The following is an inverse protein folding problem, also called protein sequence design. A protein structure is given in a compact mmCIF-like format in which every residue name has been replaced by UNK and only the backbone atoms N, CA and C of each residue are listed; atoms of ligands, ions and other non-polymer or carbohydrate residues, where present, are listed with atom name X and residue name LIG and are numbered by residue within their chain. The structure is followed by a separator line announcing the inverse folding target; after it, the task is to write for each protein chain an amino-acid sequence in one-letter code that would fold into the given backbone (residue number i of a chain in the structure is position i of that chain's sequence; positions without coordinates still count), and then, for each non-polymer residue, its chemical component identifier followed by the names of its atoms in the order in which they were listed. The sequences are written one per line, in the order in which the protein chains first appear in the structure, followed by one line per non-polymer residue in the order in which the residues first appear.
data_IF_988029657843
#
_entry.id   IF_988029657843
#
_cell.length_a   1.000
_cell.length_b   1.000
_cell.length_c   1.000
_cell.angle_alpha   90.00
_cell.angle_beta   90.00
_cell.angle_gamma   90.00
#
_symmetry.space_group_name_H-M   'P 1'
#
loop_
_entity.id
_entity.type
_entity.pdbx_description
1 polymer ?
#
# COMPACT_ATOMS: atom_id res chain seq x y z
N UNK A 1 -4.90 -4.31 -37.32
CA UNK A 1 -4.65 -2.58 -37.48
C UNK A 1 -5.48 -2.78 -39.30
N UNK A 2 -6.78 -1.89 -39.50
CA UNK A 2 -6.49 -1.50 -40.80
C UNK A 2 -5.27 -0.04 -41.26
N UNK A 3 -5.40 -0.22 -42.50
CA UNK A 3 -4.94 1.01 -43.25
C UNK A 3 -5.54 2.31 -42.91
N UNK A 4 -4.91 3.30 -42.73
CA UNK A 4 -5.29 4.88 -42.02
C UNK A 4 -6.30 4.73 -41.07
N UNK A 5 -5.86 4.06 -40.23
CA UNK A 5 -6.41 3.66 -38.64
C UNK A 5 -5.30 5.16 -37.99
N UNK A 6 -6.33 5.71 -37.14
CA UNK A 6 -5.18 6.48 -36.15
C UNK A 6 -3.83 5.65 -34.93
N UNK A 7 -3.25 6.07 -35.11
CA UNK A 7 -2.09 4.96 -34.37
C UNK A 7 -2.29 5.06 -33.04
N UNK A 8 -2.52 6.21 -32.64
CA UNK A 8 -2.72 6.87 -31.21
C UNK A 8 -4.28 5.91 -30.36
N UNK A 9 -5.00 5.88 -31.45
CA UNK A 9 -6.23 4.68 -30.74
C UNK A 9 -5.95 3.30 -30.87
N UNK A 10 -5.35 2.99 -32.04
CA UNK A 10 -4.90 1.99 -31.91
C UNK A 10 -4.02 1.15 -31.17
N UNK A 11 -2.62 1.61 -30.55
CA UNK A 11 -2.11 1.39 -29.08
C UNK A 11 -2.28 2.06 -28.02
N UNK A 12 -3.65 2.52 -27.75
CA UNK A 12 -4.06 2.93 -26.55
C UNK A 12 -3.62 4.29 -25.72
N UNK A 13 -2.81 5.09 -26.93
CA UNK A 13 -2.49 6.69 -26.25
C UNK A 13 -3.13 7.90 -26.37
N UNK A 14 -4.23 7.40 -26.96
CA UNK A 14 -5.39 8.58 -26.44
C UNK A 14 -6.91 8.68 -25.64
N UNK A 15 -5.66 8.36 -24.06
CA UNK A 15 -6.30 8.15 -22.84
C UNK A 15 -5.46 9.38 -22.44
N UNK A 16 -6.34 10.08 -21.28
CA UNK A 16 -5.68 11.23 -20.55
C UNK A 16 -4.97 10.93 -19.27
N UNK A 17 -3.71 11.27 -18.70
CA UNK A 17 -2.64 11.02 -17.36
C UNK A 17 -2.59 11.99 -16.81
N UNK A 18 -3.19 11.69 -15.30
CA UNK A 18 -3.17 12.40 -14.31
C UNK A 18 -2.44 12.57 -13.52
N UNK A 19 -0.86 13.00 -13.24
CA UNK A 19 -0.36 13.01 -12.00
C UNK A 19 -0.64 13.99 -10.84
N UNK A 20 -0.18 13.36 -9.86
CA UNK A 20 -0.12 13.47 -8.78
C UNK A 20 0.92 13.39 -7.87
N UNK A 21 0.97 14.62 -7.19
CA UNK A 21 1.84 14.68 -6.28
C UNK A 21 1.60 14.63 -4.96
N UNK A 22 1.96 13.10 -4.60
CA UNK A 22 1.49 12.68 -2.72
C UNK A 22 1.82 13.23 -1.97
N UNK A 23 2.02 13.61 -0.92
CA UNK A 23 2.76 14.10 0.22
C UNK A 23 2.86 12.68 1.36
N UNK A 24 3.97 12.77 1.75
CA UNK A 24 5.04 11.63 2.02
C UNK A 24 3.92 11.02 3.41
N UNK A 25 2.65 11.63 4.52
CA UNK A 25 1.80 11.50 5.10
C UNK A 25 0.72 10.55 4.78
N UNK A 26 0.46 10.45 3.11
CA UNK A 26 -0.82 10.12 2.59
C UNK A 26 -0.64 8.75 1.49
N UNK A 27 0.67 7.91 2.29
CA UNK A 27 0.07 6.97 1.77
C UNK A 27 -0.83 6.00 1.39
N UNK A 28 -1.92 6.41 1.47
CA UNK A 28 -3.49 6.08 1.23
C UNK A 28 -3.50 6.18 -0.58
N UNK A 29 -3.21 7.65 -0.58
CA UNK A 29 -3.73 8.26 -2.04
C UNK A 29 -2.74 7.91 -2.86
N UNK A 30 -1.89 7.03 -2.70
CA UNK A 30 -0.64 6.08 -3.43
C UNK A 30 -1.38 5.17 -4.00
N UNK A 31 -3.06 5.00 -4.66
CA UNK A 31 -3.75 4.14 -5.16
C UNK A 31 -4.92 4.92 -5.79
N UNK A 32 -5.85 3.99 -6.85
CA UNK A 32 -6.93 4.55 -7.22
C UNK A 32 -8.08 4.59 -6.10
N UNK A 33 -7.93 3.80 -5.40
CA UNK A 33 -9.56 3.94 -4.49
C UNK A 33 -9.06 4.87 -3.48
N UNK A 34 -7.52 5.13 -2.57
CA UNK A 34 -7.40 6.18 -1.94
C UNK A 34 -7.45 7.66 -2.74
N UNK A 35 -7.53 8.13 -3.70
CA UNK A 35 -7.99 9.72 -4.77
C UNK A 35 -8.98 9.09 -4.73
N UNK A 36 -9.79 7.98 -5.20
CA UNK A 36 -11.22 8.20 -5.33
C UNK A 36 -12.37 8.43 -3.31
N UNK A 37 -11.74 8.03 -2.82
CA UNK A 37 -12.23 8.78 -1.58
C UNK A 37 -12.19 10.09 -1.28
N UNK A 38 -10.74 10.65 -1.41
CA UNK A 38 -10.57 12.29 -1.57
C UNK A 38 -11.34 12.91 -2.40
N UNK A 39 -11.54 12.47 -3.96
CA UNK A 39 -12.54 12.86 -4.90
C UNK A 39 -13.65 12.88 -4.38
N UNK A 40 -14.37 11.87 -3.93
CA UNK A 40 -15.56 11.48 -3.67
C UNK A 40 -15.83 12.97 -2.57
N UNK A 41 -15.40 13.01 -1.27
CA UNK A 41 -15.04 14.30 -0.46
C UNK A 41 -15.34 15.29 -0.91
N UNK A 42 -14.46 15.63 -2.12
CA UNK A 42 -14.29 16.77 -2.42
C UNK A 42 -15.28 17.33 -3.20
N UNK A 43 -15.80 16.49 -4.13
CA UNK A 43 -16.82 16.76 -5.17
C UNK A 43 -18.10 16.59 -4.88
N UNK A 44 -18.13 15.80 -3.59
CA UNK A 44 -19.67 15.72 -2.73
C UNK A 44 -20.52 14.53 -4.06
N UNK A 45 -19.65 13.53 -4.12
CA UNK A 45 -19.88 12.09 -5.17
C UNK A 45 -19.96 11.25 -4.21
N UNK A 46 -21.18 10.31 -4.50
CA UNK A 46 -21.02 9.17 -3.56
C UNK A 46 -19.41 8.03 -3.66
N UNK A 47 -19.19 7.67 -2.89
CA UNK A 47 -18.47 6.86 -3.79
C UNK A 47 -19.13 5.16 -3.45
N UNK A 48 -18.53 4.70 -4.73
CA UNK A 48 -18.89 3.13 -4.93
C UNK A 48 -17.61 2.08 -5.20
N UNK A 49 -17.16 1.62 -4.13
CA UNK A 49 -16.14 0.48 -3.86
C UNK A 49 -16.53 -0.85 -4.26
N UNK A 50 -15.96 -1.27 -5.27
CA UNK A 50 -15.58 -3.18 -5.45
C UNK A 50 -15.46 -3.71 -5.01
N UNK A 51 -16.47 -4.44 -4.26
CA UNK A 51 -16.06 -5.80 -3.56
C UNK A 51 -15.75 -6.93 -4.12
N UNK A 52 -14.13 -7.41 -3.96
CA UNK A 52 -13.49 -8.46 -4.92
C UNK A 52 -14.93 -9.97 -4.48
N UNK A 53 -15.10 -10.51 -5.30
CA UNK A 53 -15.89 -12.01 -4.60
C UNK A 53 -14.70 -13.15 -6.02
N UNK A 54 -14.66 -14.16 -4.66
CA UNK A 54 -13.76 -15.27 -5.22
C UNK A 54 -14.57 -16.55 -5.41
N UNK A 55 -14.74 -17.20 -6.24
CA UNK A 55 -16.10 -18.17 -6.51
C UNK A 55 -15.22 -19.44 -5.95
N UNK A 56 -13.87 -19.47 -5.88
CA UNK A 56 -12.65 -20.71 -5.56
C UNK A 56 -13.12 -22.23 -6.81
N UNK A 57 -12.46 -22.81 -6.89
CA UNK A 57 -12.08 -24.20 -7.20
C UNK A 57 -12.52 -25.38 -5.91
N UNK A 58 -12.43 -25.22 -5.06
CA UNK A 58 -12.45 -26.22 -3.86
C UNK A 58 -11.02 -26.70 -3.41
N UNK A 59 -10.70 -27.44 -2.69
CA UNK A 59 -9.50 -27.74 -1.84
C UNK A 59 -9.23 -27.07 -0.41
N UNK A 60 -7.95 -27.14 0.20
CA UNK A 60 -8.07 -26.00 1.04
C UNK A 60 -6.79 -25.42 1.07
N UNK A 61 -6.35 -23.67 0.87
CA UNK A 61 -4.97 -23.79 0.89
C UNK A 61 -3.86 -23.74 2.69
N UNK A 62 -4.59 -24.33 3.65
CA UNK A 62 -4.35 -24.59 4.62
C UNK A 62 -3.90 -26.33 4.72
N UNK A 63 -3.97 -26.45 3.82
CA UNK A 63 -3.25 -28.14 3.54
C UNK A 63 -1.95 -28.40 2.78
N UNK A 64 -1.72 -27.28 1.88
CA UNK A 64 -0.94 -26.38 0.85
C UNK A 64 0.70 -25.99 1.26
N UNK A 65 0.09 -24.80 2.31
CA UNK A 65 0.72 -24.15 2.78
C UNK A 65 1.11 -23.53 4.43
N UNK A 66 1.96 -23.67 5.07
CA UNK A 66 2.12 -23.35 6.56
C UNK A 66 2.80 -21.99 6.55
N UNK A 67 2.58 -20.70 7.35
CA UNK A 67 2.66 -19.49 7.46
C UNK A 67 3.07 -19.17 8.45
N UNK A 68 4.54 -18.69 8.80
CA UNK A 68 5.08 -18.45 10.32
C UNK A 68 5.37 -16.80 10.53
N UNK A 69 5.22 -16.46 10.96
CA UNK A 69 5.92 -14.96 11.35
C UNK A 69 7.02 -15.08 12.89
N UNK A 70 8.11 -14.91 12.76
CA UNK A 70 9.35 -14.90 13.72
C UNK A 70 9.07 -13.59 14.34
N UNK A 71 8.95 -12.52 13.17
CA UNK A 71 8.54 -11.17 14.25
C UNK A 71 7.32 -10.40 14.09
N UNK A 72 6.82 -10.14 14.73
CA UNK A 72 4.93 -9.67 14.60
C UNK A 72 5.50 -7.80 14.43
N UNK A 73 7.00 -7.11 15.33
CA UNK A 73 6.96 -5.87 15.01
C UNK A 73 7.45 -5.37 13.90
N UNK A 74 8.30 -6.64 13.16
CA UNK A 74 8.61 -6.16 11.25
C UNK A 74 7.52 -6.61 10.33
N UNK A 75 6.63 -7.75 10.94
CA UNK A 75 5.77 -7.89 9.76
C UNK A 75 4.12 -8.26 10.30
N UNK A 76 3.41 -7.13 10.73
CA UNK A 76 2.04 -7.21 11.83
C UNK A 76 0.94 -8.67 10.82
N UNK A 77 1.15 -8.29 9.44
CA UNK A 77 0.51 -9.34 9.15
C UNK A 77 1.14 -9.75 7.86
N UNK A 78 0.51 -11.32 7.36
CA UNK A 78 1.04 -11.67 6.65
C UNK A 78 -0.62 -12.49 5.80
N UNK A 79 -0.75 -12.15 4.59
CA UNK A 79 -2.40 -12.78 3.67
C UNK A 79 -1.42 -13.31 2.44
N UNK A 80 -1.94 -14.69 2.22
CA UNK A 80 -1.93 -15.35 1.10
C UNK A 80 -3.35 -15.96 0.14
N UNK A 81 -2.86 -16.43 -1.08
CA UNK A 81 -4.20 -17.09 -1.72
C UNK A 81 -3.54 -17.92 -2.42
N UNK A 82 -3.49 -19.18 -2.47
CA UNK A 82 -3.07 -20.11 -4.10
C UNK A 82 -3.76 -20.24 -5.14
N UNK A 83 -3.31 -20.02 -6.20
CA UNK A 83 -3.56 -20.40 -7.56
C UNK A 83 -2.87 -21.54 -8.14
N UNK A 84 -3.73 -22.58 -8.61
CA UNK A 84 -3.29 -23.82 -8.93
C UNK A 84 -3.75 -23.99 -10.66
N UNK A 85 -3.10 -24.53 -11.88
CA UNK A 85 -3.76 -24.90 -12.94
C UNK A 85 -3.60 -23.18 -13.69
N UNK A 86 -2.23 -22.78 -13.21
CA UNK A 86 -1.83 -21.59 -13.60
C UNK A 86 -1.53 -21.46 -15.22
N UNK A 87 -2.06 -20.05 -16.10
CA UNK A 87 -2.00 -19.94 -17.48
C UNK A 87 -0.60 -18.86 -17.82
N UNK A 88 0.07 -18.90 -17.83
CA UNK A 88 1.46 -17.52 -18.00
C UNK A 88 0.98 -17.15 -19.18
N UNK A 89 0.64 -16.09 -19.37
CA UNK A 89 0.08 -15.64 -20.87
C UNK A 89 0.59 -13.94 -20.77
N UNK A 90 0.41 -13.44 -21.80
CA UNK A 90 0.48 -11.87 -21.63
C UNK A 90 -0.88 -11.40 -21.27
N UNK A 91 -1.02 -10.12 -20.33
CA UNK A 91 -2.18 -9.58 -19.75
C UNK A 91 -3.25 -9.10 -21.15
N UNK A 92 -4.62 -8.92 -21.22
CA UNK A 92 -5.34 -8.51 -21.82
C UNK A 92 -4.97 -6.99 -21.84
N UNK A 93 -5.17 -6.12 -23.13
CA UNK A 93 -5.22 -4.69 -23.87
C UNK A 93 -5.53 -3.92 -22.61
N UNK A 94 -6.34 -4.29 -22.08
CA UNK A 94 -6.84 -3.28 -21.29
C UNK A 94 -6.53 -3.06 -20.07
N UNK A 95 -5.57 -4.22 -20.05
CA UNK A 95 -5.29 -4.20 -18.29
C UNK A 95 -3.56 -3.50 -18.74
N UNK A 96 -2.59 -4.09 -19.69
CA UNK A 96 -1.53 -3.75 -20.51
C UNK A 96 -1.53 -1.74 -20.41
N UNK A 97 -2.50 -1.33 -21.06
CA UNK A 97 -3.29 0.16 -21.59
C UNK A 97 -3.06 0.57 -20.14
N UNK A 98 -3.65 0.21 -18.87
CA UNK A 98 -3.86 0.90 -17.69
C UNK A 98 -2.61 1.12 -16.82
N UNK A 99 -1.87 -0.13 -17.12
CA UNK A 99 -0.85 -0.57 -16.22
C UNK A 99 0.22 0.96 -16.92
N UNK A 100 0.49 0.55 -17.90
CA UNK A 100 1.62 1.42 -18.90
C UNK A 100 0.78 3.07 -18.75
N UNK A 101 -0.27 3.39 -18.87
CA UNK A 101 -0.44 4.55 -18.60
C UNK A 101 -0.43 5.22 -16.95
N UNK A 102 -0.23 3.95 -16.12
CA UNK A 102 0.22 4.67 -14.70
C UNK A 102 1.82 4.11 -14.60
N UNK A 103 2.53 4.34 -15.51
CA UNK A 103 3.94 4.10 -15.65
C UNK A 103 4.43 3.17 -15.15
N UNK A 104 3.75 1.52 -15.65
CA UNK A 104 4.09 0.53 -14.55
C UNK A 104 4.34 -0.59 -16.39
N UNK A 105 5.11 -1.28 -16.78
CA UNK A 105 5.55 -1.97 -17.55
C UNK A 105 4.80 -3.22 -17.43
N UNK A 106 4.16 -3.70 -18.48
CA UNK A 106 3.22 -4.72 -18.69
C UNK A 106 4.19 -6.32 -19.03
N UNK A 107 4.67 -7.33 -18.00
CA UNK A 107 4.95 -8.22 -17.97
C UNK A 107 4.46 -9.81 -18.61
N UNK A 108 3.82 -10.12 -17.63
CA UNK A 108 2.35 -11.55 -17.68
C UNK A 108 1.38 -11.10 -17.19
N UNK A 109 0.38 -11.87 -17.54
CA UNK A 109 -0.84 -11.66 -16.47
C UNK A 109 -0.98 -11.94 -15.17
N UNK A 110 0.33 -12.60 -14.55
CA UNK A 110 0.19 -12.96 -13.01
C UNK A 110 0.63 -11.88 -12.21
N UNK A 111 2.06 -11.48 -12.81
CA UNK A 111 2.95 -9.96 -12.26
C UNK A 111 1.71 -8.75 -13.00
N UNK A 112 1.34 -8.64 -13.68
CA UNK A 112 0.75 -7.47 -13.78
C UNK A 112 -0.61 -7.37 -13.54
N UNK A 113 -1.41 -8.53 -12.60
CA UNK A 113 -2.29 -8.68 -11.58
C UNK A 113 -1.83 -8.36 -10.25
N UNK A 114 -0.97 -8.48 -9.75
CA UNK A 114 -0.17 -8.06 -8.28
C UNK A 114 0.26 -6.50 -9.23
N UNK A 115 0.44 -5.81 -9.84
CA UNK A 115 0.81 -4.48 -10.34
C UNK A 115 -0.25 -3.62 -10.62
N UNK A 116 -1.67 -4.44 -10.65
CA UNK A 116 -2.91 -3.78 -11.15
C UNK A 116 -3.55 -3.66 -9.84
N UNK A 117 -3.48 -4.60 -8.88
CA UNK A 117 -4.37 -4.53 -7.34
C UNK A 117 -3.01 -3.54 -6.66
N UNK A 118 -1.61 -3.38 -6.61
CA UNK A 118 -1.03 -2.60 -6.16
C UNK A 118 -1.33 -0.74 -6.74
N UNK A 119 -1.76 -0.86 -7.94
CA UNK A 119 -2.55 0.48 -8.38
C UNK A 119 -3.85 1.31 -8.01
N UNK A 120 -4.18 -0.19 -7.68
CA UNK A 120 -5.72 0.07 -7.60
C UNK A 120 -5.86 0.00 -6.32
N UNK A 121 -4.94 -0.59 -5.19
CA UNK A 121 -5.22 -0.43 -3.47
C UNK A 121 -4.33 0.03 -3.07
N UNK A 122 -3.14 0.34 -3.51
CA UNK A 122 -2.06 0.91 -2.97
C UNK A 122 -0.90 -0.11 -2.27
N UNK A 123 -1.33 -1.46 -2.57
CA UNK A 123 -1.21 -2.84 -1.46
C UNK A 123 0.17 -3.57 -2.43
N UNK A 124 1.24 -3.41 -2.52
CA UNK A 124 1.96 -3.74 -2.79
C UNK A 124 2.06 -5.19 -2.91
N UNK A 125 1.81 -6.41 -3.76
CA UNK A 125 1.76 -7.60 -3.93
C UNK A 125 3.11 -8.64 -4.07
N UNK A 126 2.90 -9.82 -4.12
CA UNK A 126 4.02 -10.71 -4.30
C UNK A 126 3.43 -11.93 -5.20
N UNK A 127 3.93 -12.54 -6.07
CA UNK A 127 3.62 -14.21 -6.54
C UNK A 127 4.54 -14.77 -6.25
N UNK A 128 4.84 -15.68 -5.79
CA UNK A 128 5.86 -16.67 -6.13
C UNK A 128 5.31 -17.90 -6.98
N UNK A 129 6.27 -18.59 -7.62
CA UNK A 129 6.29 -19.97 -8.30
C UNK A 129 6.49 -21.00 -7.08
N UNK A 130 4.88 -21.70 -6.51
CA UNK A 130 5.13 -22.39 -5.00
C UNK A 130 5.87 -23.88 -5.54
N UNK A 131 6.18 -23.76 -6.64
CA UNK A 131 6.90 -25.28 -6.69
C UNK A 131 8.48 -24.71 -6.43
N UNK A 132 8.75 -23.87 -6.13
CA UNK A 132 9.79 -23.49 -6.19
C UNK A 132 10.49 -23.34 -4.23
N UNK A 133 9.26 -23.55 -4.05
CA UNK A 133 9.06 -22.96 -2.11
C UNK A 133 9.29 -24.08 -1.13
N UNK A 134 10.41 -24.51 -0.70
CA UNK A 134 10.88 -26.19 -0.03
C UNK A 134 9.88 -26.10 1.03
N UNK A 135 9.17 -26.95 1.12
CA UNK A 135 8.76 -28.04 2.27
C UNK A 135 7.37 -27.35 2.20
N UNK A 136 6.85 -26.21 1.17
CA UNK A 136 5.20 -25.29 1.45
C UNK A 136 4.92 -24.53 2.72
N UNK A 137 6.30 -24.24 2.71
CA UNK A 137 6.27 -23.31 4.28
C UNK A 137 6.78 -22.05 3.51
N UNK A 138 6.36 -20.78 4.21
CA UNK A 138 7.09 -19.39 4.41
C UNK A 138 7.15 -19.39 5.44
N UNK A 139 8.12 -18.52 6.19
CA UNK A 139 9.03 -18.62 7.49
C UNK A 139 9.21 -17.00 7.19
N UNK A 140 8.25 -15.73 7.80
CA UNK A 140 8.94 -14.57 7.81
C UNK A 140 9.74 -14.11 8.69
N UNK A 141 11.23 -14.02 8.23
CA UNK A 141 12.26 -14.10 9.65
C UNK A 141 13.21 -12.38 9.21
N UNK A 142 14.11 -12.22 9.62
CA UNK A 142 15.36 -11.93 9.83
C UNK A 142 16.09 -12.40 9.21
N UNK A 143 17.45 -11.94 8.27
CA UNK A 143 18.30 -12.83 7.43
C UNK A 143 19.07 -13.11 8.60
N UNK A 144 19.77 -14.18 8.28
CA UNK A 144 20.73 -14.82 9.44
C UNK A 144 21.88 -14.63 8.58
N UNK A 145 23.55 -14.39 9.43
CA UNK A 145 24.43 -14.00 9.54
C UNK A 145 25.22 -14.92 8.09
N UNK A 146 25.43 -14.36 6.86
CA UNK A 146 26.26 -15.03 5.95
C UNK A 146 25.19 -15.15 4.59
N UNK A 147 24.08 -15.06 4.91
CA UNK A 147 23.24 -15.42 3.92
C UNK A 147 23.32 -14.57 2.76
N UNK A 148 22.81 -15.23 1.40
CA UNK A 148 22.93 -14.74 -0.09
C UNK A 148 21.48 -14.39 -0.97
N UNK A 149 21.18 -14.19 -1.29
CA UNK A 149 19.82 -14.39 -2.07
C UNK A 149 20.41 -13.43 -3.47
N UNK A 150 20.20 -14.55 -4.88
CA UNK A 150 20.27 -13.82 -6.05
C UNK A 150 18.58 -12.92 -6.47
N UNK A 151 18.59 -11.52 -6.63
CA UNK A 151 17.44 -10.94 -6.64
C UNK A 151 16.94 -10.98 -8.37
N UNK A 152 15.91 -10.84 -8.55
CA UNK A 152 15.78 -10.81 -10.16
C UNK A 152 16.06 -9.82 -11.16
N UNK A 153 16.86 -9.09 -10.21
CA UNK A 153 17.76 -8.11 -11.66
C UNK A 153 19.10 -9.02 -11.93
N UNK A 154 19.07 -10.43 -11.00
CA UNK A 154 20.32 -11.41 -11.52
C UNK A 154 21.55 -11.05 -10.65
N UNK A 155 21.42 -9.67 -9.52
CA UNK A 155 22.57 -9.26 -8.88
C UNK A 155 22.34 -10.61 -7.33
N UNK A 156 23.70 -10.96 -6.50
CA UNK A 156 23.66 -11.75 -5.90
C UNK A 156 23.73 -10.64 -4.53
N UNK A 157 22.75 -10.10 -3.54
CA UNK A 157 22.85 -9.84 -2.45
C UNK A 157 23.17 -10.52 -1.04
N UNK A 158 24.03 -10.14 -0.95
CA UNK A 158 24.55 -10.13 0.72
C UNK A 158 23.49 -9.51 1.46
N UNK A 159 23.20 -10.71 2.76
CA UNK A 159 21.68 -10.25 3.39
C UNK A 159 22.63 -9.98 5.09
N UNK A 160 21.54 -9.11 5.69
CA UNK A 160 22.28 -8.72 7.18
C UNK A 160 21.09 -8.89 8.08
N UNK A 161 21.46 -9.42 9.73
CA UNK A 161 20.28 -9.83 10.43
C UNK A 161 19.41 -8.51 10.88
N UNK A 162 19.44 -7.11 9.87
CA UNK A 162 18.37 -6.16 10.07
C UNK A 162 17.62 -6.66 8.97
N UNK A 163 17.49 -6.76 7.69
CA UNK A 163 16.79 -7.00 6.95
C UNK A 163 16.22 -8.47 7.12
N UNK A 164 14.57 -8.06 6.92
CA UNK A 164 13.33 -8.81 7.04
C UNK A 164 13.53 -9.65 5.45
N UNK A 165 13.37 -11.08 5.43
CA UNK A 165 13.45 -12.15 4.46
C UNK A 165 11.74 -12.78 4.16
N UNK A 166 11.48 -13.25 3.40
CA UNK A 166 10.45 -14.29 3.17
C UNK A 166 11.66 -15.50 2.61
N UNK A 167 11.28 -16.62 3.52
CA UNK A 167 11.81 -17.21 3.58
C UNK A 167 11.33 -18.65 3.43
N UNK A 168 11.98 -19.71 2.43
CA UNK A 168 11.07 -20.93 2.62
C UNK A 168 11.52 -22.17 3.78
N UNK A 169 11.43 -23.32 3.90
CA UNK A 169 11.95 -24.14 5.21
C UNK A 169 13.77 -23.94 4.95
N UNK A 170 14.22 -23.33 3.82
CA UNK A 170 15.72 -23.86 3.71
C UNK A 170 16.78 -22.19 3.73
N UNK A 171 15.95 -21.63 2.71
CA UNK A 171 16.56 -20.48 2.20
C UNK A 171 15.68 -19.54 2.21
N UNK A 172 15.79 -17.67 1.94
CA UNK A 172 15.50 -16.76 1.48
C UNK A 172 15.25 -16.70 -0.13
N UNK A 173 13.57 -16.56 -0.12
CA UNK A 173 13.02 -16.71 -1.40
C UNK A 173 12.46 -15.22 -1.68
N UNK A 174 12.43 -14.20 -0.87
CA UNK A 174 12.49 -12.94 -0.95
C UNK A 174 13.03 -12.02 -0.12
N UNK A 175 13.82 -10.53 -0.19
CA UNK A 175 14.27 -9.83 0.21
C UNK A 175 12.59 -8.98 0.55
N UNK A 176 12.22 -8.65 1.40
CA UNK A 176 11.09 -8.26 2.15
C UNK A 176 10.61 -7.23 1.12
N UNK A 177 9.57 -7.04 0.67
CA UNK A 177 9.36 -5.72 -0.29
C UNK A 177 10.06 -4.82 -1.44
N UNK A 178 11.48 -5.30 -1.06
CA UNK A 178 12.28 -4.86 -1.45
C UNK A 178 12.66 -5.22 -3.18
N UNK A 179 13.28 -6.72 -3.23
CA UNK A 179 12.97 -7.69 -4.65
C UNK A 179 12.80 -8.68 -4.11
N UNK A 180 11.92 -9.79 -5.37
CA UNK A 180 11.83 -10.90 -5.31
C UNK A 180 13.10 -11.56 -5.20
N UNK A 181 13.23 -12.88 -4.92
CA UNK A 181 14.21 -13.44 -5.69
C UNK A 181 14.36 -14.16 -6.89
N UNK A 182 15.13 -14.27 -7.66
CA UNK A 182 15.30 -15.61 -9.08
C UNK A 182 14.70 -16.92 -8.96
N UNK A 183 14.76 -17.43 -7.92
CA UNK A 183 14.52 -18.35 -7.39
C UNK A 183 13.27 -18.85 -6.96
N UNK A 184 12.22 -17.91 -7.47
CA UNK A 184 10.84 -18.08 -6.66
C UNK A 184 10.48 -17.03 -8.31
N UNK A 185 10.70 -16.76 -9.18
CA UNK A 185 10.17 -16.54 -10.32
C UNK A 185 8.99 -16.49 -11.09
N UNK A 186 8.03 -15.94 -11.10
CA UNK A 186 7.22 -16.71 -12.11
C UNK A 186 7.61 -16.64 -13.91
N UNK A 187 7.67 -17.88 -14.06
CA UNK A 187 7.82 -17.93 -15.82
C UNK A 187 6.91 -19.13 -16.46
N UNK A 188 7.52 -19.17 -17.57
CA UNK A 188 6.06 -19.15 -18.27
C UNK A 188 5.25 -20.62 -18.58
N UNK A 189 6.08 -21.79 -17.31
CA UNK A 189 5.46 -22.67 -17.09
C UNK A 189 4.81 -23.19 -15.88
N UNK A 190 4.90 -22.07 -15.13
CA UNK A 190 4.45 -21.81 -13.75
C UNK A 190 3.30 -22.30 -12.75
N UNK A 191 2.53 -23.46 -12.82
CA UNK A 191 1.55 -24.06 -12.55
C UNK A 191 1.09 -23.83 -11.37
N UNK A 192 1.38 -23.78 -10.28
CA UNK A 192 1.00 -23.06 -8.66
C UNK A 192 1.82 -21.78 -8.60
N UNK A 193 0.47 -20.94 -8.02
CA UNK A 193 0.91 -19.23 -7.83
C UNK A 193 0.69 -19.20 -5.93
N UNK A 194 1.57 -18.87 -5.59
CA UNK A 194 1.08 -18.40 -4.12
C UNK A 194 1.43 -16.63 -4.12
N UNK A 195 -0.27 -15.75 -3.87
CA UNK A 195 0.15 -14.63 -4.15
C UNK A 195 0.60 -14.23 -2.77
N UNK A 196 0.77 -13.62 -2.27
CA UNK A 196 1.61 -12.76 -1.34
C UNK A 196 0.77 -11.59 -1.17
N UNK A 197 0.46 -11.02 0.15
CA UNK A 197 -0.14 -9.28 0.58
C UNK A 197 0.18 -9.50 1.72
N UNK A 198 0.99 -8.49 2.49
CA UNK A 198 1.43 -8.83 3.79
C UNK A 198 1.62 -7.20 3.89
N UNK A 199 1.70 -7.33 5.63
CA UNK A 199 1.88 -5.73 5.98
C UNK A 199 3.49 -5.56 7.03
N UNK A 200 4.53 -4.74 6.34
CA UNK A 200 5.56 -4.63 6.88
C UNK A 200 6.37 -3.49 8.01
N UNK A 201 6.82 -3.37 8.43
CA UNK A 201 7.18 -2.14 8.97
C UNK A 201 8.45 -1.49 8.08
N UNK A 202 7.76 0.06 7.99
CA UNK A 202 8.18 0.93 7.22
C UNK A 202 9.37 1.57 7.29
N UNK A 203 9.56 1.39 7.89
CA UNK A 203 11.44 1.79 8.73
C UNK A 203 12.58 0.93 8.31
N UNK A 204 11.74 -0.19 8.59
CA UNK A 204 12.65 -1.52 8.33
C UNK A 204 12.95 -1.75 6.75
N UNK A 205 12.02 -1.65 5.86
CA UNK A 205 11.61 -1.41 4.54
C UNK A 205 12.61 -0.55 3.84
N UNK A 206 12.38 0.35 4.32
CA UNK A 206 13.37 1.74 4.28
C UNK A 206 14.98 2.02 4.39
N UNK A 207 15.47 1.05 5.43
CA UNK A 207 16.98 0.48 5.14
C UNK A 207 17.01 -0.09 4.84
N UNK A 208 16.56 -1.34 4.82
CA UNK A 208 16.73 -2.60 4.01
C UNK A 208 17.30 -2.05 2.20
N UNK A 209 16.40 -1.39 1.95
CA UNK A 209 16.27 -0.59 0.81
C UNK A 209 17.57 0.20 0.37
N UNK A 210 18.06 1.10 1.17
CA UNK A 210 18.82 1.79 1.19
C UNK A 210 20.35 0.92 1.42
N UNK A 211 20.25 0.04 1.83
CA UNK A 211 21.35 -0.38 2.07
C UNK A 211 21.59 -1.31 0.86
N UNK A 212 21.08 -1.63 0.36
CA UNK A 212 20.77 -2.46 -1.18
C UNK A 212 20.74 -1.83 -1.94
N UNK A 213 20.67 -0.34 -2.20
CA UNK A 213 21.07 1.08 -2.90
C UNK A 213 19.77 0.55 -3.51
N UNK A 214 18.33 -0.36 -3.42
CA UNK A 214 17.65 -0.38 -3.95
C UNK A 214 16.09 0.23 -3.70
N UNK A 215 15.25 0.91 -5.02
CA UNK A 215 14.26 1.72 -4.29
C UNK A 215 13.24 1.36 -5.31
N UNK A 216 12.19 0.83 -4.67
CA UNK A 216 11.33 0.31 -5.88
C UNK A 216 9.57 0.57 -5.55
N UNK A 217 8.86 0.68 -6.55
CA UNK A 217 7.56 1.14 -6.26
C UNK A 217 7.24 0.55 -5.04
N UNK A 218 7.45 -0.72 -4.74
CA UNK A 218 6.64 -1.28 -3.13
C UNK A 218 7.28 -0.62 -2.03
N UNK A 219 8.75 -0.57 -2.48
CA UNK A 219 8.93 0.20 -0.93
C UNK A 219 9.30 1.69 -0.82
N UNK A 220 8.86 1.98 -1.92
CA UNK A 220 8.72 3.52 -1.81
C UNK A 220 6.78 3.71 -1.22
N UNK A 221 6.21 2.48 -1.35
CA UNK A 221 5.01 2.64 -0.38
C UNK A 221 5.17 2.57 0.98
N UNK A 222 5.74 1.08 0.89
CA UNK A 222 6.02 0.84 2.60
C UNK A 222 6.42 1.17 3.98
N UNK A 223 7.83 2.00 2.96
CA UNK A 223 8.38 3.04 3.71
C UNK A 223 7.63 4.71 4.52
N UNK A 224 6.14 4.63 3.92
CA UNK A 224 5.45 5.62 4.66
C UNK A 224 4.10 5.30 5.32
N UNK A 225 4.85 3.88 5.37
CA UNK A 225 3.39 2.74 6.42
C UNK A 225 2.29 2.53 5.65
N UNK A 226 1.76 1.17 5.24
CA UNK A 226 0.64 0.93 5.16
C UNK A 226 -0.76 0.40 5.72
N UNK A 227 -1.81 0.26 5.13
CA UNK A 227 -2.83 -0.16 6.27
C UNK A 227 -2.84 -2.12 6.66
N UNK A 228 -2.39 -2.48 7.50
CA UNK A 228 -2.26 -3.66 7.33
C UNK A 228 -3.94 -4.43 7.48
N UNK A 229 -4.83 -3.68 7.74
CA UNK A 229 -6.84 -4.46 6.71
C UNK A 229 -6.71 -4.22 5.60
N UNK A 230 -5.38 -3.12 4.86
CA UNK A 230 -5.67 -3.59 3.36
C UNK A 230 -5.21 -5.20 2.70
N UNK A 231 -4.29 -5.43 3.29
CA UNK A 231 -4.10 -6.47 2.61
C UNK A 231 -4.77 -8.03 2.09
N UNK A 232 -5.76 -8.15 2.75
CA UNK A 232 -7.02 -9.04 2.38
C UNK A 232 -7.56 -8.81 1.50
N UNK A 233 -7.94 -7.24 1.29
CA UNK A 233 -8.84 -7.08 0.28
C UNK A 233 -8.40 -6.53 -1.26
N UNK A 234 -6.61 -6.50 -0.96
CA UNK A 234 -6.18 -6.67 -2.21
C UNK A 234 -5.52 -8.07 -2.68
N UNK A 235 -5.61 -9.12 -1.97
CA UNK A 235 -5.52 -10.29 -2.77
C UNK A 235 -6.28 -11.03 -2.78
N UNK A 236 -7.58 -11.21 -2.76
CA UNK A 236 -8.88 -10.98 -3.18
C UNK A 236 -9.32 -10.62 -4.60
N UNK A 237 -8.81 -9.60 -4.74
CA UNK A 237 -9.11 -8.68 -6.32
C UNK A 237 -8.27 -9.30 -7.12
N UNK A 238 -7.15 -9.49 -6.53
CA UNK A 238 -6.06 -10.31 -7.24
C UNK A 238 -6.34 -11.67 -7.44
N UNK A 239 -6.61 -12.41 -6.78
CA UNK A 239 -7.54 -13.97 -7.03
C UNK A 239 -9.00 -13.48 -7.95
N UNK A 240 -9.41 -12.58 -7.65
CA UNK A 240 -11.15 -12.31 -8.58
C UNK A 240 -10.13 -11.68 -9.97
N UNK A 241 -9.25 -11.17 -10.00
CA UNK A 241 -8.33 -11.14 -11.33
C UNK A 241 -7.87 -12.36 -12.01
N UNK A 242 -7.72 -13.37 -11.11
CA UNK A 242 -7.17 -14.52 -12.18
C UNK A 242 -8.60 -15.27 -12.69
N UNK A 243 -9.49 -15.17 -11.59
CA UNK A 243 -10.74 -16.21 -12.00
C UNK A 243 -11.16 -15.23 -13.64
N UNK A 244 -11.33 -14.07 -13.42
CA UNK A 244 -11.85 -13.07 -14.64
C UNK A 244 -11.10 -13.32 -15.54
N UNK A 245 -9.78 -13.06 -16.03
CA UNK A 245 -8.81 -13.28 -16.58
C UNK A 245 -9.19 -14.89 -17.50
N UNK A 246 -9.35 -15.51 -16.63
CA UNK A 246 -9.20 -17.15 -16.79
C UNK A 246 -7.52 -17.83 -16.82
N UNK A 247 -6.90 -16.98 -16.00
CA UNK A 247 -5.59 -18.05 -15.75
C UNK A 247 -4.99 -18.66 -14.88
N UNK A 248 -5.94 -19.04 -14.28
CA UNK A 248 -6.03 -19.91 -13.18
C UNK A 248 -6.87 -20.32 -12.47
N UNK A 249 -6.99 -21.36 -11.69
CA UNK A 249 -8.25 -21.54 -10.42
C UNK A 249 -7.55 -21.41 -9.40
N UNK A 250 -8.39 -20.81 -8.13
CA UNK A 250 -8.23 -20.06 -6.96
C UNK A 250 -8.86 -21.07 -6.02
N UNK A 251 -7.57 -21.92 -5.61
CA UNK A 251 -7.64 -22.93 -3.83
C UNK A 251 -8.83 -21.66 -2.91
N UNK A 252 -9.44 -22.55 -2.18
CA UNK A 252 -10.84 -21.90 -1.67
C UNK A 252 -10.03 -21.81 0.02
N UNK A 253 -10.16 -20.78 0.45
CA UNK A 253 -9.66 -20.54 1.83
C UNK A 253 -8.76 -19.27 1.93
N UNK A 254 -8.13 -18.53 2.40
CA UNK A 254 -6.93 -17.60 2.81
C UNK A 254 -6.26 -18.02 3.85
N UNK A 255 -4.86 -18.03 3.66
CA UNK A 255 -4.22 -17.87 4.99
C UNK A 255 -3.90 -16.43 5.55
N UNK A 256 -4.54 -16.14 6.74
CA UNK A 256 -4.37 -14.69 7.02
C UNK A 256 -3.54 -14.57 9.07
N UNK A 257 -2.35 -14.80 8.44
CA UNK A 257 -1.91 -14.55 9.52
C UNK A 257 -1.16 -13.35 10.32
N UNK A 258 -2.13 -13.21 11.94
CA UNK A 258 -1.98 -11.83 11.95
C UNK A 258 -1.05 -11.76 13.88
N UNK A 259 0.08 -11.38 13.25
CA UNK A 259 0.86 -11.56 14.30
C UNK A 259 0.84 -9.82 15.26
N UNK A 260 0.72 -9.47 14.47
CA UNK A 260 0.52 -7.45 15.48
C UNK A 260 -0.83 -7.08 15.14
N UNK A 261 -1.91 -6.98 16.05
CA UNK A 261 -2.96 -6.43 15.83
C UNK A 261 -2.92 -4.84 16.17
N UNK A 262 -3.86 -3.98 15.15
CA UNK A 262 -3.30 -2.70 15.20
C UNK A 262 -5.15 -1.80 16.19
N UNK A 263 -4.77 -1.81 17.09
CA UNK A 263 -6.23 -1.15 17.77
C UNK A 263 -6.53 0.05 16.97
N UNK A 264 -7.41 0.75 16.60
CA UNK A 264 -8.05 1.73 16.04
C UNK A 264 -7.66 2.90 16.89
N UNK A 265 -7.19 4.02 16.03
CA UNK A 265 -6.68 5.30 16.43
C UNK A 265 -7.81 5.93 16.93
N UNK A 266 -8.02 6.32 18.41
CA UNK A 266 -9.00 7.30 18.29
C UNK A 266 -8.49 8.55 18.86
N UNK A 267 -9.28 9.97 18.15
CA UNK A 267 -8.52 11.04 18.67
C UNK A 267 -10.33 12.10 19.16
N UNK A 268 -9.94 12.66 19.88
CA UNK A 268 -11.22 13.43 20.76
C UNK A 268 -11.51 14.54 19.58
N UNK A 269 -12.46 14.90 19.53
CA UNK A 269 -12.97 16.08 18.78
C UNK A 269 -13.36 17.05 19.77
N UNK A 270 -12.26 18.17 19.77
CA UNK A 270 -12.36 19.40 20.41
C UNK A 270 -12.53 21.11 19.35
N UNK A 271 -13.87 21.12 19.44
CA UNK A 271 -13.87 22.37 18.34
C UNK A 271 -13.31 23.51 18.50
N UNK A 272 -13.33 23.80 19.71
CA UNK A 272 -12.69 25.23 20.74
C UNK A 272 -11.11 25.39 19.94
N UNK A 273 -10.53 24.08 20.49
CA UNK A 273 -9.12 23.79 20.13
C UNK A 273 -9.14 24.05 18.90
N UNK A 274 -9.46 23.31 17.86
CA UNK A 274 -9.22 23.91 16.17
C UNK A 274 -9.90 24.90 15.35
N UNK A 275 -10.84 25.40 15.99
CA UNK A 275 -10.96 27.09 15.90
C UNK A 275 -9.78 27.97 16.36
N UNK A 276 -9.10 27.78 17.69
CA UNK A 276 -8.35 28.45 18.10
C UNK A 276 -6.60 28.30 17.51
N UNK A 277 -6.65 27.03 17.28
CA UNK A 277 -5.39 26.49 16.24
C UNK A 277 -5.28 27.46 14.70
N UNK A 278 -6.80 27.37 13.96
CA UNK A 278 -6.90 27.83 12.56
C UNK A 278 -7.20 29.15 12.67
N UNK A 279 -7.56 29.64 13.61
CA UNK A 279 -7.76 31.31 13.70
C UNK A 279 -9.56 31.39 13.49
N UNK A 280 -10.27 30.28 13.51
CA UNK A 280 -11.38 30.54 12.90
C UNK A 280 -12.58 30.45 13.85
N UNK A 281 -13.78 30.39 13.04
CA UNK A 281 -15.43 30.24 14.02
C UNK A 281 -16.15 29.40 13.50
N UNK A 282 -15.72 27.87 13.07
CA UNK A 282 -16.30 27.39 12.08
C UNK A 282 -17.37 26.47 13.26
N UNK A 283 -18.92 26.35 12.80
CA UNK A 283 -19.85 25.74 13.75
C UNK A 283 -19.35 23.93 14.02
N UNK A 284 -19.07 23.59 14.99
CA UNK A 284 -19.35 21.90 15.27
C UNK A 284 -19.40 20.59 14.23
N UNK A 285 -20.99 21.35 14.28
CA UNK A 285 -21.66 20.91 12.45
C UNK A 285 -20.97 20.96 11.55
N UNK A 286 -20.18 21.52 11.29
CA UNK A 286 -19.14 21.90 9.70
C UNK A 286 -17.93 21.10 9.89
N UNK A 287 -17.33 20.78 10.91
CA UNK A 287 -16.43 20.11 11.25
C UNK A 287 -16.51 18.49 11.41
N UNK A 288 -17.90 17.97 11.58
CA UNK A 288 -18.32 16.41 11.84
C UNK A 288 -19.08 16.49 10.04
N UNK A 289 -19.39 17.56 9.40
CA UNK A 289 -19.49 16.85 8.24
C UNK A 289 -18.54 16.46 7.43
N UNK A 290 -17.18 17.35 7.26
CA UNK A 290 -16.41 17.16 6.68
C UNK A 290 -15.65 15.99 7.40
N UNK A 291 -15.50 15.64 8.51
CA UNK A 291 -14.87 14.13 8.69
C UNK A 291 -16.12 13.00 8.67
N UNK A 292 -16.80 13.04 8.51
CA UNK A 292 -17.98 11.72 7.87
C UNK A 292 -17.70 12.02 6.57
N UNK A 293 -17.77 12.74 5.89
CA UNK A 293 -16.84 12.82 4.29
C UNK A 293 -15.62 12.10 4.01
N UNK A 294 -14.77 11.79 4.79
CA UNK A 294 -13.70 11.37 4.91
C UNK A 294 -13.66 10.03 5.46
N UNK A 295 -14.55 9.38 5.62
CA UNK A 295 -15.03 8.31 6.24
C UNK A 295 -14.23 7.95 7.32
N UNK A 296 -14.21 9.53 8.66
CA UNK A 296 -14.12 8.87 9.78
C UNK A 296 -15.31 8.54 10.43
N UNK A 297 -15.46 7.94 11.80
CA UNK A 297 -16.56 7.73 12.09
C UNK A 297 -16.85 8.40 13.64
N UNK A 298 -17.71 9.21 13.52
CA UNK A 298 -18.19 9.79 15.10
C UNK A 298 -19.22 9.29 16.30
N UNK A 299 -18.51 9.03 17.31
CA UNK A 299 -18.91 8.65 18.15
C UNK A 299 -19.11 9.99 20.06
N UNK A 300 -20.62 10.53 19.93
CA UNK A 300 -20.37 11.77 20.46
C UNK A 300 -19.18 12.55 20.18
N UNK A 301 -17.65 12.56 21.25
CA UNK A 301 -16.99 13.52 20.79
C UNK A 301 -15.34 12.69 20.56
N UNK A 302 -15.92 11.09 20.26
CA UNK A 302 -14.93 10.46 20.34
C UNK A 302 -14.84 10.00 18.01
N UNK A 303 -13.61 10.64 17.80
CA UNK A 303 -13.31 10.27 16.53
C UNK A 303 -12.39 9.03 16.14
N UNK A 304 -13.08 7.94 15.78
CA UNK A 304 -12.50 6.81 15.27
C UNK A 304 -11.85 7.15 14.15
N UNK A 305 -10.58 6.55 14.16
CA UNK A 305 -9.68 7.11 12.78
C UNK A 305 -9.75 6.12 11.52
N UNK A 306 -9.89 5.80 10.40
CA UNK A 306 -9.93 5.01 9.97
C UNK A 306 -8.92 4.32 9.27
N UNK A 307 -8.95 2.76 9.25
CA UNK A 307 -7.21 2.45 9.30
C UNK A 307 -6.40 2.88 8.29
N UNK A 308 -6.12 3.28 7.03
CA UNK A 308 -5.85 3.99 6.16
C UNK A 308 -5.34 5.28 6.07
N UNK A 309 -5.58 6.01 7.46
CA UNK A 309 -5.42 7.01 7.95
C UNK A 309 -4.09 6.86 8.73
N UNK A 310 -3.23 6.26 8.57
CA UNK A 310 -2.39 6.26 9.85
C UNK A 310 -1.10 7.60 10.29
N UNK A 311 -1.45 8.49 9.42
CA UNK A 311 -1.20 9.80 9.48
C UNK A 311 -2.06 10.72 10.47
N UNK A 312 -3.22 10.43 10.91
CA UNK A 312 -4.26 11.41 12.20
C UNK A 312 -3.92 10.64 13.38
N UNK A 313 -3.43 11.14 14.44
CA UNK A 313 -2.72 10.68 15.48
C UNK A 313 -3.18 11.45 16.79
N UNK A 314 -3.36 13.01 16.61
CA UNK A 314 -3.88 14.27 17.01
C UNK A 314 -4.90 15.04 16.72
N UNK A 315 -5.35 16.14 17.73
CA UNK A 315 -6.32 17.38 17.04
C UNK A 315 -5.51 18.10 16.08
N UNK A 316 -4.61 18.08 15.82
CA UNK A 316 -3.70 19.30 15.31
C UNK A 316 -4.57 18.38 13.60
N UNK A 317 -3.77 17.28 13.79
CA UNK A 317 -4.15 16.68 12.55
C UNK A 317 -5.74 16.68 11.65
N UNK A 318 -6.67 16.23 12.47
CA UNK A 318 -7.77 16.50 12.67
C UNK A 318 -8.45 18.03 12.16
N UNK A 319 -7.84 19.23 13.21
CA UNK A 319 -7.64 20.84 12.59
C UNK A 319 -7.25 20.93 10.87
N UNK A 320 -5.72 20.09 10.70
CA UNK A 320 -5.72 20.23 9.23
C UNK A 320 -6.53 19.42 8.25
N UNK A 321 -7.27 18.35 8.83
CA UNK A 321 -8.56 17.89 7.62
C UNK A 321 -9.73 19.13 7.65
N UNK A 322 -10.02 19.41 8.83
CA UNK A 322 -10.72 20.68 8.90
C UNK A 322 -10.81 21.45 7.70
N UNK A 323 -9.19 22.28 8.11
CA UNK A 323 -8.70 23.62 7.42
C UNK A 323 -8.74 23.25 5.36
N UNK A 324 -8.39 21.92 5.16
CA UNK A 324 -8.06 21.29 3.99
C UNK A 324 -9.53 21.57 3.39
N UNK A 325 -10.17 20.64 4.16
CA UNK A 325 -11.44 20.87 3.27
C UNK A 325 -12.60 22.11 3.47
N UNK A 326 -12.34 22.94 4.22
CA UNK A 326 -12.76 24.70 4.54
C UNK A 326 -12.46 25.23 3.36
N UNK A 327 -11.27 25.12 3.15
CA UNK A 327 -10.32 25.78 1.84
C UNK A 327 -9.04 26.46 2.78
N UNK A 328 -8.11 26.40 2.99
CA UNK A 328 -6.85 27.34 3.21
C UNK A 328 -6.83 28.88 2.70
N UNK A 329 -7.83 29.30 1.54
CA UNK A 329 -7.74 30.83 1.32
C UNK A 329 -9.11 31.27 2.09
N UNK A 330 -9.79 30.38 2.37
CA UNK A 330 -11.11 31.07 3.41
C UNK A 330 -10.41 31.22 4.72
N UNK A 331 -9.13 30.91 5.23
CA UNK A 331 -8.82 31.27 6.52
C UNK A 331 -7.81 32.69 6.21
N UNK A 332 -9.05 33.74 7.39
CA UNK A 332 -8.02 35.48 7.80
C UNK A 332 -6.66 34.98 8.08
N UNK A 333 -5.94 36.14 7.08
CA UNK A 333 -4.65 36.08 7.10
C UNK A 333 -4.58 37.42 8.97
N UNK A 334 -3.87 37.04 9.90
CA UNK A 334 -3.64 38.28 10.48
C UNK A 334 -2.46 38.48 10.71
N UNK A 335 -2.57 39.88 11.17
CA UNK A 335 -1.07 40.33 11.75
C UNK A 335 -0.99 39.87 13.23
N UNK A 336 0.53 39.24 12.92
CA UNK A 336 0.95 38.74 14.36
C UNK A 336 1.03 39.94 15.70
N UNK A 337 0.32 39.53 16.60
CA UNK A 337 0.31 40.69 17.96
C UNK A 337 0.80 39.98 19.44
N UNK A 338 1.91 41.03 19.46
CA UNK A 338 3.00 40.76 20.73
C UNK A 338 3.55 41.75 21.60
N UNK A 339 4.04 41.30 22.58
CA UNK A 339 4.67 42.37 23.56
C UNK A 339 5.90 43.27 22.34
N UNK A 340 6.43 44.14 22.17
CA UNK A 340 7.81 43.68 21.72
C UNK A 340 8.26 44.05 22.38
N UNK A 341 9.71 43.40 22.48
CA UNK A 341 10.87 43.61 23.94
C UNK A 341 11.95 43.96 22.81
N UNK A 342 12.40 45.28 23.99
CA UNK A 342 13.84 45.65 23.03
C UNK A 342 14.97 44.69 22.43
N UNK A 343 15.21 44.60 20.88
CA UNK A 343 16.10 43.18 20.80
C UNK A 343 17.42 43.46 21.42
N UNK A 344 18.05 42.20 22.02
CA UNK A 344 19.59 42.32 22.33
C UNK A 344 20.34 41.32 21.36
N UNK A 345 21.58 41.00 21.39
CA UNK A 345 22.08 40.04 21.20
C UNK A 345 22.27 38.81 22.03
N UNK A 346 21.60 37.94 21.66
CA UNK A 346 22.11 36.46 23.00
C UNK A 346 24.04 36.75 23.04
N UNK A 347 23.91 35.86 24.54
CA UNK A 347 25.35 35.74 24.80
C UNK A 347 26.48 35.40 24.06
N UNK A 348 25.26 34.11 23.31
CA UNK A 348 26.27 33.50 22.23
C UNK A 348 26.55 34.33 21.21
N UNK A 349 25.97 35.59 20.24
CA UNK A 349 25.70 36.46 19.30
C UNK A 349 26.86 37.50 19.62
N UNK A 350 26.75 37.70 21.10
CA UNK A 350 28.03 38.72 21.84
C UNK A 350 29.52 37.73 21.59
N UNK A 351 29.48 36.51 21.34
CA UNK A 351 30.89 35.79 21.69
C UNK A 351 31.46 35.72 20.33
N UNK A 352 30.27 35.50 19.35
CA UNK A 352 30.76 35.42 17.41
C UNK A 352 31.52 36.68 17.00
#
# INVERSE_FOLDING_TARGET
VKPGADIAKVIGYDDSVVEFEITPNRPDCLSVIGLAREASATFHRPLKLHTPEVKGCGGSIAELVDIEIEDGELCPRYTARMVKNGKIAPSPKWMRERLRNSGVRPINNIVDITNYAMREYGQPMHAFDFSCVDGGRIVVRTAREGEVIQTLDGNDRKLTPNMLCICDEHKPVCVAVVMGGANSEIVGDTAMVLFESANFNGVSVRRTAAALGMRTDASARYEKGLDSMNTMKAVQRACELVELLGCGEVVDGVMDVIAKDKAPTVVKLEPEKINALLGTDLPESLMREILLSLGFTLDGDVILVPSWRGDVEHYSDIAEEVARFYGYNNIPCTLMRGETTRGGFSEQQLFD
#
